data_IF_402370527091
#
_entry.id   IF_402370527091
#
_cell.length_a   1.000
_cell.length_b   1.000
_cell.length_c   1.000
_cell.angle_alpha   90.00
_cell.angle_beta   90.00
_cell.angle_gamma   90.00
#
_symmetry.space_group_name_H-M   'P 1'
#
loop_
_entity.id
_entity.type
_entity.pdbx_description
1 polymer ?
#
# COMPACT_ATOMS: atom_id res chain seq x y z
N UNK A 1 -26.37 -12.66 -22.18
CA UNK A 1 -25.49 -11.94 -22.92
C UNK A 1 -25.16 -10.86 -22.10
N UNK A 2 -26.27 -9.59 -21.60
CA UNK A 2 -25.87 -8.47 -21.07
C UNK A 2 -24.56 -8.91 -20.24
N UNK A 3 -24.61 -9.77 -19.29
CA UNK A 3 -23.47 -9.81 -17.82
C UNK A 3 -21.76 -9.20 -18.51
N UNK A 4 -21.50 -9.75 -19.64
CA UNK A 4 -20.24 -9.80 -20.41
C UNK A 4 -20.11 -7.99 -20.56
N UNK A 5 -20.54 -7.10 -20.89
CA UNK A 5 -20.51 -5.87 -21.39
C UNK A 5 -20.58 -5.17 -20.33
N UNK A 6 -21.38 -5.33 -19.42
CA UNK A 6 -21.40 -4.50 -18.07
C UNK A 6 -19.91 -4.75 -16.73
N UNK A 7 -19.31 -6.15 -17.11
CA UNK A 7 -17.75 -6.14 -16.83
C UNK A 7 -16.97 -5.64 -17.13
N UNK A 8 -16.62 -5.64 -18.39
CA UNK A 8 -15.50 -5.18 -19.52
C UNK A 8 -14.83 -3.97 -18.97
N UNK A 9 -15.93 -2.92 -18.67
CA UNK A 9 -14.35 -1.83 -18.11
C UNK A 9 -13.96 -1.79 -16.90
N UNK A 10 -14.62 -2.37 -15.69
CA UNK A 10 -14.14 -2.49 -14.46
C UNK A 10 -13.24 -3.40 -15.03
N UNK A 11 -12.86 -4.31 -15.40
CA UNK A 11 -11.91 -5.79 -16.00
C UNK A 11 -10.76 -4.87 -16.47
N UNK A 12 -11.00 -4.11 -17.33
CA UNK A 12 -10.27 -3.20 -17.82
C UNK A 12 -9.66 -2.38 -16.95
N UNK A 13 -10.62 -1.53 -16.70
CA UNK A 13 -9.42 -0.45 -15.34
C UNK A 13 -8.18 -1.02 -14.43
N UNK A 14 -9.11 -2.51 -13.57
CA UNK A 14 -7.97 -3.44 -12.83
C UNK A 14 -7.11 -4.13 -13.79
N UNK A 15 -6.81 -4.07 -14.82
CA UNK A 15 -5.62 -4.72 -15.31
C UNK A 15 -4.73 -3.23 -16.38
N UNK A 16 -5.47 -2.43 -16.50
CA UNK A 16 -4.49 -0.77 -16.22
C UNK A 16 -3.95 -0.43 -15.24
N UNK A 17 -4.73 -0.46 -14.38
CA UNK A 17 -4.14 0.18 -13.04
C UNK A 17 -3.15 -1.03 -12.48
N UNK A 18 -3.08 -2.11 -12.10
CA UNK A 18 -2.19 -2.99 -11.85
C UNK A 18 -1.37 -3.35 -13.02
N UNK A 19 -1.18 -2.81 -14.08
CA UNK A 19 -0.32 -3.13 -14.80
C UNK A 19 0.54 -1.62 -14.66
N UNK A 20 0.05 -0.91 -14.66
CA UNK A 20 0.78 0.66 -14.45
C UNK A 20 1.15 0.54 -13.46
N UNK A 21 0.51 -0.27 -12.05
CA UNK A 21 1.53 -0.38 -10.56
C UNK A 21 2.50 -1.46 -10.87
N UNK A 22 2.13 -2.51 -11.71
CA UNK A 22 3.60 -2.91 -11.72
C UNK A 22 4.85 -2.94 -12.69
N UNK A 23 4.15 -2.35 -13.60
CA UNK A 23 5.47 -1.72 -14.16
C UNK A 23 6.31 -0.68 -13.43
N UNK A 24 5.46 0.43 -12.98
CA UNK A 24 5.96 1.36 -11.89
C UNK A 24 7.03 0.57 -10.86
N UNK A 25 6.50 -0.66 -9.91
CA UNK A 25 7.54 -1.24 -8.94
C UNK A 25 8.35 -2.13 -9.72
N UNK A 26 7.89 -3.13 -11.01
CA UNK A 26 9.37 -3.28 -11.72
C UNK A 26 10.20 -2.42 -11.81
N UNK A 27 9.86 -1.60 -12.37
CA UNK A 27 11.08 0.00 -12.97
C UNK A 27 11.63 0.28 -11.53
N UNK A 28 11.14 0.63 -10.92
CA UNK A 28 11.69 0.72 -9.65
C UNK A 28 12.75 -0.23 -8.83
N UNK A 29 12.22 -1.16 -8.86
CA UNK A 29 13.05 -2.42 -8.86
C UNK A 29 14.54 -2.64 -9.20
N UNK A 30 14.18 -2.30 -10.60
CA UNK A 30 15.58 -2.24 -11.93
C UNK A 30 16.26 -1.11 -11.42
N UNK A 31 15.55 -0.23 -11.15
CA UNK A 31 16.39 1.02 -11.17
C UNK A 31 17.18 0.86 -10.03
N UNK A 32 16.80 0.46 -8.67
CA UNK A 32 17.42 0.13 -7.32
C UNK A 32 18.91 -0.68 -7.72
N UNK A 33 18.18 -1.86 -8.58
CA UNK A 33 19.73 -2.93 -8.74
C UNK A 33 20.89 -1.85 -9.54
N UNK A 34 20.36 -1.71 -10.66
CA UNK A 34 21.56 -1.16 -11.55
C UNK A 34 21.83 0.42 -11.74
N UNK A 35 21.21 0.99 -10.38
CA UNK A 35 21.69 2.78 -10.21
C UNK A 35 21.06 2.89 -8.54
N UNK A 36 21.96 2.18 -7.56
CA UNK A 36 21.38 1.74 -6.57
C UNK A 36 21.77 3.28 -5.66
N UNK A 37 22.42 4.23 -6.14
CA UNK A 37 23.36 5.87 -5.54
C UNK A 37 21.94 6.37 -6.14
N UNK A 38 21.47 6.55 -7.27
CA UNK A 38 20.54 7.41 -8.09
C UNK A 38 19.25 7.32 -7.10
N UNK A 39 18.72 6.48 -6.68
CA UNK A 39 17.24 6.27 -5.68
C UNK A 39 17.80 6.76 -4.51
N UNK A 40 16.41 7.34 -3.52
CA UNK A 40 16.26 8.40 -2.34
C UNK A 40 16.73 6.54 -1.46
N UNK A 41 15.84 5.46 -1.87
CA UNK A 41 15.82 4.30 -1.09
C UNK A 41 17.17 3.48 -1.29
N UNK A 42 17.85 3.41 -2.44
CA UNK A 42 19.41 3.22 -2.51
C UNK A 42 20.81 3.73 -1.83
N UNK A 43 20.30 4.99 -1.57
CA UNK A 43 21.02 6.00 -0.98
C UNK A 43 21.13 5.67 0.53
N UNK A 44 19.85 5.66 1.22
CA UNK A 44 19.50 5.06 2.33
C UNK A 44 19.74 3.58 3.21
N UNK A 45 19.61 2.91 2.15
CA UNK A 45 20.58 1.71 2.17
C UNK A 45 22.01 1.78 2.54
N UNK A 46 22.10 2.35 1.85
CA UNK A 46 23.74 2.04 1.73
C UNK A 46 24.48 3.48 3.19
N UNK A 47 23.78 4.10 3.04
CA UNK A 47 24.15 4.92 4.41
C UNK A 47 23.78 4.25 5.46
N UNK A 48 22.58 3.42 5.99
CA UNK A 48 22.25 2.40 6.50
C UNK A 48 23.42 1.69 6.92
N UNK A 49 24.23 0.71 5.86
CA UNK A 49 25.13 -0.02 6.06
C UNK A 49 26.68 0.57 6.43
N UNK A 50 26.82 1.93 5.80
CA UNK A 50 27.88 2.38 6.67
C UNK A 50 27.63 3.05 8.17
N UNK A 51 26.46 3.77 8.24
CA UNK A 51 26.31 3.74 10.16
C UNK A 51 26.13 2.64 10.88
N UNK A 52 25.84 1.31 10.17
CA UNK A 52 25.72 0.27 11.38
C UNK A 52 27.27 -0.19 11.38
N UNK A 53 28.55 0.00 10.67
CA UNK A 53 29.80 -0.13 10.62
C UNK A 53 29.92 0.32 11.32
N UNK A 54 29.69 2.05 11.42
CA UNK A 54 30.35 2.94 12.68
C UNK A 54 29.89 2.46 13.89
N UNK A 55 28.62 2.40 14.27
CA UNK A 55 28.20 1.59 15.75
C UNK A 55 28.95 0.62 15.95
N UNK A 56 29.68 -0.11 15.18
CA UNK A 56 30.18 -1.13 15.78
C UNK A 56 31.48 -1.02 15.90
N UNK A 57 32.01 0.02 15.02
CA UNK A 57 33.65 0.21 15.49
C UNK A 57 33.72 1.17 16.49
N UNK A 58 32.71 2.12 16.70
CA UNK A 58 32.36 3.23 17.66
C UNK A 58 32.13 1.95 19.26
N UNK A 59 31.39 0.99 19.00
CA UNK A 59 30.74 0.33 19.93
C UNK A 59 29.50 0.83 20.88
N UNK A 60 29.04 1.68 19.71
CA UNK A 60 28.05 2.18 20.66
C UNK A 60 26.73 2.07 20.78
N UNK A 61 26.62 0.75 21.60
CA UNK A 61 25.49 0.00 21.61
C UNK A 61 24.05 0.17 21.71
N UNK A 62 24.73 1.59 22.85
CA UNK A 62 23.06 2.60 23.03
C UNK A 62 22.35 3.24 21.85
N UNK A 63 23.27 3.98 21.04
CA UNK A 63 22.25 4.34 20.01
C UNK A 63 21.52 3.40 18.77
N UNK A 64 22.65 2.06 18.92
CA UNK A 64 22.14 1.18 17.87
C UNK A 64 20.75 0.74 18.61
N UNK A 65 20.27 0.66 20.05
CA UNK A 65 19.18 -0.07 20.39
C UNK A 65 18.24 1.07 20.46
N UNK A 66 18.13 2.43 20.42
CA UNK A 66 17.59 3.55 20.17
C UNK A 66 17.36 3.23 19.06
N UNK A 67 17.93 3.72 17.89
CA UNK A 67 17.53 3.76 16.26
C UNK A 67 16.54 2.35 16.40
N UNK A 68 16.55 1.35 16.76
CA UNK A 68 15.98 0.61 16.58
C UNK A 68 14.77 0.51 17.42
N UNK A 69 14.61 0.49 18.46
CA UNK A 69 13.05 1.04 19.04
C UNK A 69 12.40 2.25 18.04
N UNK A 70 13.11 3.04 18.21
CA UNK A 70 12.84 4.12 17.04
C UNK A 70 11.98 4.13 16.07
N UNK A 71 12.28 2.63 14.95
CA UNK A 71 11.95 2.18 14.11
C UNK A 71 10.56 1.46 14.19
N UNK A 72 10.84 0.92 15.67
CA UNK A 72 9.72 -0.24 15.78
C UNK A 72 8.49 0.72 16.26
N UNK A 73 8.87 2.30 16.92
CA UNK A 73 7.70 2.53 16.90
C UNK A 73 7.09 3.37 15.57
N UNK A 74 7.91 4.11 15.09
CA UNK A 74 6.75 4.31 13.39
C UNK A 74 6.84 3.09 12.98
N UNK A 75 6.86 1.77 12.85
CA UNK A 75 6.36 0.30 12.43
C UNK A 75 4.37 0.38 12.81
N UNK A 76 4.65 0.28 14.28
CA UNK A 76 3.25 -0.24 15.11
C UNK A 76 2.54 1.12 14.73
N UNK A 77 3.51 2.26 14.94
CA UNK A 77 2.25 3.43 14.48
C UNK A 77 1.52 3.46 13.14
N UNK A 78 2.18 2.89 12.17
CA UNK A 78 1.70 2.85 10.92
C UNK A 78 1.32 1.48 10.85
N UNK A 79 1.16 0.67 11.26
CA UNK A 79 0.27 -0.84 11.32
C UNK A 79 -1.36 -0.64 12.43
N UNK A 80 -1.07 0.63 13.25
CA UNK A 80 -2.17 1.26 14.12
C UNK A 80 -3.38 2.10 12.76
N UNK A 81 -2.31 2.68 12.18
CA UNK A 81 -3.22 3.41 11.14
C UNK A 81 -3.76 2.69 9.74
N UNK A 82 -2.83 1.88 9.61
CA UNK A 82 -3.57 1.03 8.61
C UNK A 82 -4.57 0.20 9.17
N UNK A 83 -4.49 -0.29 10.27
CA UNK A 83 -6.02 -0.90 10.81
C UNK A 83 -7.12 0.06 11.41
N UNK A 84 -6.88 1.07 11.64
CA UNK A 84 -8.04 2.17 11.71
C UNK A 84 -8.71 2.32 10.56
N UNK A 85 -7.83 2.20 9.44
CA UNK A 85 -8.43 2.93 7.41
C UNK A 85 -9.20 1.44 7.80
N UNK A 86 -8.38 0.44 7.55
CA UNK A 86 -8.89 -0.82 7.65
C UNK A 86 -10.55 -1.33 7.92
N UNK A 87 -10.76 -0.99 9.61
CA UNK A 87 -11.96 -0.85 10.13
C UNK A 87 -12.88 0.16 9.66
N UNK A 88 -12.28 1.32 9.54
CA UNK A 88 -13.32 2.46 8.62
C UNK A 88 -13.67 1.84 7.15
N UNK A 89 -12.92 1.37 6.25
CA UNK A 89 -13.50 0.54 4.98
C UNK A 89 -14.59 -0.19 5.69
N UNK A 90 -14.26 -1.06 6.43
CA UNK A 90 -15.45 -2.40 6.40
C UNK A 90 -16.58 -1.83 7.37
N UNK A 91 -16.28 -0.89 8.43
CA UNK A 91 -17.38 -0.38 8.41
C UNK A 91 -18.78 0.48 7.45
N UNK A 92 -17.72 1.13 6.45
CA UNK A 92 -18.69 1.52 5.39
C UNK A 92 -19.19 0.61 4.53
N UNK A 93 -18.28 -0.36 4.47
CA UNK A 93 -18.99 -1.45 3.53
C UNK A 93 -20.05 -2.46 4.02
N UNK A 94 -20.22 -2.36 5.87
CA UNK A 94 -21.43 -3.28 6.30
C UNK A 94 -22.78 -2.37 6.51
N UNK A 95 -22.41 -1.22 6.33
CA UNK A 95 -23.20 0.10 6.50
C UNK A 95 -23.35 0.51 4.87
N UNK A 96 -23.50 -0.05 3.74
CA UNK A 96 -23.96 -0.36 2.73
C UNK A 96 -24.89 -0.92 2.13
N UNK A 97 -26.17 -1.70 3.19
CA UNK A 97 -26.97 -1.86 2.84
C UNK A 97 -28.11 -0.67 3.05
N UNK A 98 -27.51 0.34 3.73
CA UNK A 98 -28.94 1.50 4.87
C UNK A 98 -27.81 2.69 3.50
N UNK A 99 -28.84 2.88 2.23
CA UNK A 99 -28.76 3.43 0.93
C UNK A 99 -27.91 4.85 1.45
N UNK A 100 -26.73 5.03 1.89
CA UNK A 100 -26.56 6.51 2.38
C UNK A 100 -25.29 6.81 1.23
N UNK A 101 -25.21 8.43 1.01
CA UNK A 101 -24.76 9.05 -0.70
C UNK A 101 -23.24 8.58 -0.47
N UNK A 102 -22.68 8.34 0.50
CA UNK A 102 -21.03 8.42 0.32
C UNK A 102 -21.17 7.15 -0.63
N UNK A 103 -21.61 5.85 -0.37
CA UNK A 103 -21.25 4.94 -1.76
C UNK A 103 -21.44 5.61 -3.12
N UNK A 104 -22.31 6.27 -3.26
CA UNK A 104 -22.36 7.13 -4.56
C UNK A 104 -21.58 7.96 -5.38
N UNK A 105 -20.59 8.35 -4.05
CA UNK A 105 -19.66 8.88 -4.66
C UNK A 105 -18.45 8.21 -4.61
N UNK A 106 -17.49 7.06 -4.52
CA UNK A 106 -17.15 5.53 -4.49
C UNK A 106 -17.48 4.73 -6.17
N UNK A 107 -18.93 5.05 -6.48
CA UNK A 107 -19.35 4.67 -7.54
C UNK A 107 -19.82 5.50 -8.40
N UNK A 108 -18.99 6.72 -9.27
CA UNK A 108 -18.86 7.21 -10.45
C UNK A 108 -18.81 6.51 -11.88
N UNK A 109 -18.14 5.09 -12.05
CA UNK A 109 -18.27 4.45 -13.34
C UNK A 109 -18.82 2.45 -12.31
N UNK A 110 -19.58 1.96 -13.25
CA UNK A 110 -19.58 0.84 -12.89
C UNK A 110 -21.22 0.69 -12.50
N UNK A 111 -21.89 -0.33 -13.12
CA UNK A 111 -23.26 -1.13 -12.32
C UNK A 111 -22.99 -1.97 -11.38
N UNK A 112 -24.16 -2.11 -10.47
CA UNK A 112 -23.79 -2.01 -9.02
C UNK A 112 -24.25 -4.21 -9.03
N UNK A 113 -22.87 -4.50 -9.49
CA UNK A 113 -22.80 -6.08 -8.86
C UNK A 113 -22.05 -6.51 -7.33
N UNK A 114 -22.46 -6.87 -6.54
CA UNK A 114 -22.64 -6.91 -5.12
C UNK A 114 -21.16 -7.87 -4.95
N UNK A 115 -20.56 -8.68 -6.15
CA UNK A 115 -19.59 -9.63 -5.97
C UNK A 115 -18.07 -8.71 -6.17
N UNK A 116 -18.28 -7.75 -7.24
CA UNK A 116 -17.29 -6.58 -7.59
C UNK A 116 -16.75 -5.80 -6.61
N UNK A 117 -18.40 -5.60 -6.05
CA UNK A 117 -17.77 -4.38 -4.53
C UNK A 117 -16.85 -5.43 -3.54
N UNK A 118 -17.12 -6.45 -3.20
CA UNK A 118 -16.53 -6.81 -1.99
C UNK A 118 -14.91 -7.43 -2.73
N UNK A 119 -14.37 -7.55 -4.18
CA UNK A 119 -13.42 -7.50 -4.78
C UNK A 119 -12.79 -6.08 -4.40
N UNK A 120 -13.23 -5.02 -4.74
CA UNK A 120 -12.70 -4.05 -4.70
C UNK A 120 -12.26 -3.08 -3.29
N UNK A 121 -13.24 -3.87 -2.37
CA UNK A 121 -13.23 -3.45 -0.80
C UNK A 121 -11.79 -4.41 -0.55
N UNK A 122 -11.94 -5.62 -0.68
CA UNK A 122 -10.54 -6.59 -0.77
C UNK A 122 -9.50 -6.02 -1.09
N UNK A 123 -9.31 -5.33 -2.36
CA UNK A 123 -8.33 -4.36 -2.53
C UNK A 123 -7.53 -3.31 -2.35
N UNK A 124 -8.53 -2.66 -2.30
CA UNK A 124 -8.49 -1.53 -0.95
C UNK A 124 -7.81 -1.92 0.51
N UNK A 125 -8.12 -2.83 1.32
CA UNK A 125 -7.71 -3.36 2.18
C UNK A 125 -6.37 -3.43 1.92
N UNK A 126 -6.00 -4.75 1.16
CA UNK A 126 -4.88 -4.51 0.88
C UNK A 126 -3.53 -3.48 0.18
N UNK A 127 -4.37 -2.35 -0.44
CA UNK A 127 -3.46 -1.31 -1.03
C UNK A 127 -3.40 -0.46 0.88
N UNK A 128 -4.23 -0.56 1.42
CA UNK A 128 -4.11 0.28 2.88
C UNK A 128 -3.04 -0.48 3.65
N UNK A 129 -2.73 -1.91 3.90
CA UNK A 129 -2.02 -2.74 4.42
C UNK A 129 -0.87 -2.51 4.04
N UNK A 130 -0.36 -2.48 2.62
CA UNK A 130 0.62 -2.31 1.98
C UNK A 130 1.44 -0.66 2.24
N UNK A 131 0.26 0.34 2.05
CA UNK A 131 0.86 1.60 2.27
C UNK A 131 1.56 2.09 3.54
N UNK A 132 1.00 1.85 4.81
CA UNK A 132 0.73 1.67 6.25
C UNK A 132 1.57 0.54 7.38
#
# INVERSE_FOLDING_TARGET
>A
MELSAACLPDAAALFFAGGIALLYHLFIARRRKLCPLRTVQGVASAARKDWVASVVRGRDGILGVQTLRNSTMVASFMASTSSVLALGVLSLAASAGDRTGAWRLLHIFGTPSPDLLVFKVLALLLVLFFAF
#
